data_IF_408998122248
#
_entry.id   IF_408998122248
#
_cell.length_a   1.000
_cell.length_b   1.000
_cell.length_c   1.000
_cell.angle_alpha   90.00
_cell.angle_beta   90.00
_cell.angle_gamma   90.00
#
_symmetry.space_group_name_H-M   'P 1'
#
loop_
_entity.id
_entity.type
_entity.pdbx_description
1 polymer ?
#
# COMPACT_ATOMS: atom_id res chain seq x y z
N UNK A 1 0.35 21.15 -7.48
CA UNK A 1 -0.64 22.09 -7.15
C UNK A 1 -1.80 22.09 -5.67
N UNK A 2 -2.21 22.73 -4.63
CA UNK A 2 -2.72 22.55 -3.51
C UNK A 2 -4.14 22.67 -4.05
N UNK A 3 -5.02 21.58 -3.41
CA UNK A 3 -6.26 22.09 -3.47
C UNK A 3 -6.62 22.07 -1.75
N UNK A 4 -8.76 22.86 -1.77
CA UNK A 4 -8.90 22.74 -0.44
C UNK A 4 -9.79 21.64 -0.38
N UNK A 5 -9.82 20.73 1.10
CA UNK A 5 -10.68 20.06 1.11
C UNK A 5 -11.38 20.94 2.59
N UNK A 6 -13.06 20.71 2.45
CA UNK A 6 -13.90 21.12 4.35
C UNK A 6 -14.52 19.76 4.34
N UNK A 7 -13.88 19.21 5.73
CA UNK A 7 -14.86 18.08 6.32
C UNK A 7 -15.95 18.99 7.47
N UNK A 8 -17.16 17.99 7.03
CA UNK A 8 -17.76 18.38 8.60
C UNK A 8 -17.56 17.03 9.22
N UNK A 9 -17.58 17.78 10.55
CA UNK A 9 -17.13 16.77 11.53
C UNK A 9 -17.72 17.37 12.65
N UNK A 10 -17.92 16.51 13.76
CA UNK A 10 -18.51 16.98 15.33
C UNK A 10 -17.65 17.76 15.55
N UNK A 11 -17.66 18.97 16.92
CA UNK A 11 -16.95 19.83 17.28
C UNK A 11 -16.59 19.37 18.21
N UNK A 12 -16.64 18.30 18.81
CA UNK A 12 -15.88 17.30 20.33
C UNK A 12 -14.67 16.76 19.12
N UNK A 13 -14.63 16.07 17.91
CA UNK A 13 -13.69 15.32 16.85
C UNK A 13 -12.22 16.43 16.57
N UNK A 14 -13.21 17.61 16.43
CA UNK A 14 -12.86 18.68 15.75
C UNK A 14 -11.48 19.44 16.88
N UNK A 15 -12.00 19.19 18.14
CA UNK A 15 -11.43 19.71 19.46
C UNK A 15 -9.62 18.63 19.61
N UNK A 16 -10.41 17.46 19.49
CA UNK A 16 -9.32 16.29 19.71
C UNK A 16 -8.39 16.49 18.45
N UNK A 17 -8.51 16.73 17.34
CA UNK A 17 -7.72 16.46 16.18
C UNK A 17 -6.62 17.75 16.40
N UNK A 18 -7.16 18.73 16.76
CA UNK A 18 -6.67 20.26 17.42
C UNK A 18 -5.75 19.97 18.89
N UNK A 19 -6.26 19.30 19.63
CA UNK A 19 -5.11 18.64 20.78
C UNK A 19 -3.97 18.10 20.14
N UNK A 20 -4.45 16.34 19.38
CA UNK A 20 -3.46 15.54 19.22
C UNK A 20 -2.42 16.41 18.01
N UNK A 21 -2.81 17.12 17.27
CA UNK A 21 -1.92 17.94 16.42
C UNK A 21 -1.03 18.91 17.16
N UNK A 22 -1.74 19.84 18.47
CA UNK A 22 -0.31 20.78 19.20
C UNK A 22 0.63 19.55 20.07
N UNK A 23 -0.01 18.44 20.29
CA UNK A 23 1.15 17.53 20.96
C UNK A 23 1.70 16.76 20.50
N UNK A 24 1.84 16.75 18.80
CA UNK A 24 2.56 16.17 18.33
C UNK A 24 3.50 16.92 17.16
N UNK A 25 3.23 17.96 16.99
CA UNK A 25 3.69 19.35 16.46
C UNK A 25 3.29 18.74 14.99
N UNK A 26 2.13 18.04 14.78
CA UNK A 26 2.04 18.09 12.88
C UNK A 26 0.65 18.81 13.04
N UNK A 27 0.65 19.47 11.85
CA UNK A 27 -0.88 19.93 11.64
C UNK A 27 -1.78 19.20 11.31
N UNK A 28 -3.23 19.41 11.75
CA UNK A 28 -4.14 18.66 11.63
C UNK A 28 -4.94 18.19 9.87
N UNK A 29 -4.30 19.14 8.62
CA UNK A 29 -4.08 18.17 7.78
C UNK A 29 -2.45 17.85 7.06
N UNK A 30 -1.95 18.21 7.78
CA UNK A 30 -0.66 17.34 7.22
C UNK A 30 -0.94 15.68 7.89
N UNK A 31 -1.55 15.34 9.35
CA UNK A 31 -2.27 14.09 9.71
C UNK A 31 -3.28 13.50 8.84
N UNK A 32 -4.76 14.40 8.35
CA UNK A 32 -5.37 13.92 7.71
C UNK A 32 -4.34 13.38 6.05
N UNK A 33 -3.88 14.03 5.28
CA UNK A 33 -2.89 13.86 4.49
C UNK A 33 -2.41 12.74 4.52
N UNK A 34 -1.58 12.20 5.82
CA UNK A 34 -1.07 11.12 5.98
C UNK A 34 -1.98 9.94 6.04
N UNK A 35 -3.01 10.32 6.42
CA UNK A 35 -4.11 9.21 6.91
C UNK A 35 -4.44 8.98 5.22
N UNK A 36 -4.83 9.83 4.03
CA UNK A 36 -5.41 9.61 2.98
C UNK A 36 -4.38 8.52 2.29
N UNK A 37 -2.99 8.92 2.40
CA UNK A 37 -1.92 8.59 1.80
C UNK A 37 -1.62 6.80 2.00
N UNK A 38 -2.30 6.58 2.77
CA UNK A 38 -2.35 5.00 3.75
C UNK A 38 -3.93 4.81 2.75
N UNK A 39 -4.63 4.98 2.84
CA UNK A 39 -5.68 4.96 2.34
C UNK A 39 -5.96 4.35 0.81
N UNK A 40 -4.80 5.46 0.11
CA UNK A 40 -4.44 5.40 -1.25
C UNK A 40 -3.63 4.16 -1.42
N UNK A 41 -3.00 3.91 -0.36
CA UNK A 41 -2.21 2.43 -0.29
C UNK A 41 -2.64 0.98 -0.61
N UNK A 42 -3.93 1.54 0.18
CA UNK A 42 -4.75 -0.07 0.38
C UNK A 42 -5.59 -0.37 -0.56
N UNK A 43 -6.13 0.83 -1.17
CA UNK A 43 -7.06 0.79 -2.33
C UNK A 43 -6.75 0.90 -3.77
N UNK A 44 -5.36 1.23 -3.62
CA UNK A 44 -4.15 1.42 -5.21
C UNK A 44 -4.26 0.14 -5.72
N UNK A 45 -4.48 -1.33 -4.69
CA UNK A 45 -4.17 -2.66 -4.43
C UNK A 45 -2.48 -2.78 -5.18
N UNK A 46 -1.74 -1.88 -5.30
CA UNK A 46 -0.94 -1.50 -6.28
C UNK A 46 -0.37 -2.82 -7.07
N UNK A 47 -1.08 -3.13 -8.64
CA UNK A 47 -0.56 -4.19 -9.52
C UNK A 47 0.72 -3.67 -9.02
N UNK A 48 1.70 -4.54 -8.49
CA UNK A 48 3.08 -4.81 -8.17
C UNK A 48 3.84 -4.03 -8.95
N UNK A 49 3.98 -2.88 -8.81
CA UNK A 49 4.54 -2.33 -10.08
C UNK A 49 5.79 -3.30 -10.41
N UNK A 50 5.80 -4.17 -11.10
CA UNK A 50 6.69 -5.47 -11.32
C UNK A 50 8.12 -4.94 -11.39
N UNK A 51 9.02 -5.00 -11.20
CA UNK A 51 10.42 -4.13 -10.83
C UNK A 51 10.65 -4.97 -12.93
N UNK A 52 11.23 -3.53 -13.33
CA UNK A 52 11.72 -3.20 -14.33
C UNK A 52 12.21 -4.39 -15.14
N UNK A 53 13.21 -5.35 -13.85
CA UNK A 53 13.90 -6.25 -14.37
C UNK A 53 13.40 -7.72 -14.51
N UNK A 54 12.26 -7.95 -13.58
CA UNK A 54 11.68 -9.10 -13.78
C UNK A 54 10.26 -8.77 -14.27
N UNK A 55 10.08 -7.84 -15.06
CA UNK A 55 8.56 -7.57 -15.79
C UNK A 55 8.73 -8.23 -17.29
N UNK A 56 10.15 -8.61 -17.73
CA UNK A 56 9.81 -9.53 -19.16
C UNK A 56 9.85 -11.06 -18.65
N UNK A 57 10.02 -11.85 -17.00
CA UNK A 57 9.90 -12.40 -16.91
C UNK A 57 8.40 -12.98 -16.60
N UNK A 58 7.53 -12.16 -16.53
CA UNK A 58 6.04 -12.31 -16.31
C UNK A 58 5.84 -13.29 -17.13
N UNK A 59 5.01 -13.70 -16.86
CA UNK A 59 4.12 -15.28 -17.93
C UNK A 59 4.76 -16.06 -18.79
N UNK A 60 6.65 -16.11 -18.74
CA UNK A 60 7.68 -16.89 -19.18
C UNK A 60 6.82 -18.10 -19.10
N UNK A 61 6.21 -18.71 -17.93
CA UNK A 61 5.31 -19.86 -17.62
C UNK A 61 3.83 -19.84 -18.27
N UNK A 62 3.34 -19.23 -18.64
CA UNK A 62 2.07 -19.29 -19.20
C UNK A 62 1.17 -20.36 -19.81
N UNK A 63 2.45 -20.96 -20.53
CA UNK A 63 2.14 -21.97 -21.70
C UNK A 63 2.57 -23.61 -21.03
N UNK A 64 2.95 -23.24 -19.81
CA UNK A 64 3.81 -24.89 -19.56
C UNK A 64 2.76 -25.06 -18.43
N UNK A 65 2.71 -26.76 -18.51
CA UNK A 65 1.75 -27.05 -17.15
C UNK A 65 2.59 -27.57 -16.26
N UNK A 66 3.15 -26.08 -15.30
CA UNK A 66 4.48 -26.47 -14.52
C UNK A 66 3.52 -25.84 -13.26
N UNK A 67 2.82 -26.63 -12.54
CA UNK A 67 2.67 -26.47 -11.14
C UNK A 67 3.24 -25.52 -10.07
N UNK A 68 2.93 -25.02 -8.92
CA UNK A 68 3.60 -24.63 -7.79
C UNK A 68 4.22 -26.19 -7.17
N UNK A 69 3.36 -27.41 -6.74
CA UNK A 69 3.99 -28.75 -6.64
C UNK A 69 5.46 -28.91 -7.46
N UNK A 70 5.46 -28.47 -8.47
CA UNK A 70 6.36 -29.52 -9.32
C UNK A 70 7.61 -28.09 -9.01
N UNK A 71 7.56 -26.89 -8.33
CA UNK A 71 8.61 -25.81 -7.81
C UNK A 71 9.10 -26.58 -6.66
N UNK A 72 8.29 -26.89 -5.38
CA UNK A 72 8.21 -27.18 -4.55
C UNK A 72 9.16 -28.84 -4.49
N UNK A 73 8.58 -30.15 -5.28
CA UNK A 73 9.57 -31.11 -5.50
C UNK A 73 10.60 -30.82 -5.74
N UNK A 74 10.73 -30.20 -7.03
CA UNK A 74 12.52 -29.42 -7.31
C UNK A 74 13.55 -29.30 -5.97
N UNK A 75 12.92 -28.26 -5.30
CA UNK A 75 13.58 -27.46 -4.07
C UNK A 75 14.01 -28.78 -3.38
N UNK A 76 12.48 -29.87 -2.89
CA UNK A 76 12.96 -31.03 -2.18
C UNK A 76 14.33 -31.61 -2.40
N UNK A 77 14.34 -32.37 -4.03
CA UNK A 77 15.43 -32.51 -4.49
C UNK A 77 16.79 -31.99 -4.87
N UNK A 78 16.94 -30.59 -4.51
CA UNK A 78 18.28 -29.64 -4.77
C UNK A 78 18.72 -29.39 -3.82
N UNK A 79 18.25 -29.41 -2.59
CA UNK A 79 18.23 -29.07 -1.07
C UNK A 79 18.31 -30.01 0.25
N UNK A 80 17.66 -31.42 0.02
CA UNK A 80 17.33 -32.34 0.85
C UNK A 80 17.73 -33.83 0.37
#
# INVERSE_FOLDING_TARGET
MNSKLTLRLDEDLIQSAKLYSAKTGKSVSKIVADYFALIDKKLSGRQREISPLTRPLMGSLKKGKVSEEDYKKYLEEKYL
#
